data_IF_428289091475
#
_entry.id   IF_428289091475
#
_cell.length_a   1.000
_cell.length_b   1.000
_cell.length_c   1.000
_cell.angle_alpha   90.00
_cell.angle_beta   90.00
_cell.angle_gamma   90.00
#
_symmetry.space_group_name_H-M   'P 1'
#
loop_
_entity.id
_entity.type
_entity.pdbx_description
1 polymer ?
#
# COMPACT_ATOMS: atom_id res chain seq x y z
N UNK A 1 4.38 -10.39 2.69
CA UNK A 1 5.68 -10.87 2.85
C UNK A 1 5.63 -12.08 3.31
N UNK A 2 4.51 -12.81 3.89
CA UNK A 2 4.77 -14.40 4.80
C UNK A 2 5.06 -15.27 3.20
N UNK A 3 4.03 -14.99 1.80
CA UNK A 3 4.75 -15.35 0.55
C UNK A 3 5.88 -15.55 0.22
N UNK A 4 6.45 -14.09 0.65
CA UNK A 4 7.99 -14.19 -0.41
C UNK A 4 9.16 -14.75 1.03
N UNK A 5 8.78 -14.80 2.42
CA UNK A 5 9.28 -15.35 3.43
C UNK A 5 9.73 -16.86 3.18
N UNK A 6 8.27 -17.82 2.97
CA UNK A 6 7.93 -18.81 3.11
C UNK A 6 8.32 -19.93 2.39
N UNK A 7 7.99 -18.92 0.53
CA UNK A 7 7.74 -19.51 -0.89
C UNK A 7 6.36 -20.01 -1.19
N UNK A 8 5.54 -19.85 -0.19
CA UNK A 8 4.30 -20.79 -0.11
C UNK A 8 3.24 -19.85 -1.19
N UNK A 9 2.46 -20.84 -2.03
CA UNK A 9 1.49 -19.63 -2.47
C UNK A 9 0.38 -19.02 -2.18
N UNK A 10 0.21 -17.68 -2.52
CA UNK A 10 -1.71 -17.27 -1.61
C UNK A 10 -2.87 -17.61 -2.09
N UNK A 11 -3.33 -18.48 -1.36
CA UNK A 11 -4.36 -19.31 -1.83
C UNK A 11 -5.79 -18.10 -2.36
N UNK A 12 -5.81 -18.51 -3.38
CA UNK A 12 -7.21 -17.60 -4.65
C UNK A 12 -8.17 -17.24 -3.44
N UNK A 13 -8.79 -17.79 -2.58
CA UNK A 13 -9.58 -17.18 -1.72
C UNK A 13 -9.26 -16.23 -0.78
N UNK A 14 -8.20 -16.18 -0.05
CA UNK A 14 -7.44 -14.76 0.73
C UNK A 14 -7.46 -13.76 -0.19
N UNK A 15 -6.78 -13.97 -1.21
CA UNK A 15 -6.16 -12.99 -2.27
C UNK A 15 -7.62 -12.28 -2.89
N UNK A 16 -8.77 -13.06 -3.14
CA UNK A 16 -10.01 -12.45 -3.34
C UNK A 16 -11.30 -11.41 -2.52
N UNK A 17 -10.54 -12.30 -1.26
CA UNK A 17 -10.81 -11.47 -0.18
C UNK A 17 -10.60 -10.57 0.24
N UNK A 18 -9.10 -10.16 0.41
CA UNK A 18 -8.20 -8.93 0.45
C UNK A 18 -8.56 -8.12 -0.37
N UNK A 19 -8.87 -8.05 -1.79
CA UNK A 19 -9.28 -7.37 -2.73
C UNK A 19 -10.67 -7.23 -2.45
N UNK A 20 -11.47 -7.46 -2.30
CA UNK A 20 -12.84 -7.16 -1.79
C UNK A 20 -12.74 -5.83 -0.26
N UNK A 21 -11.80 -6.59 0.71
CA UNK A 21 -11.84 -5.50 1.85
C UNK A 21 -10.96 -3.95 1.14
N UNK A 22 -10.12 -4.08 0.38
CA UNK A 22 -9.76 -3.10 -0.18
C UNK A 22 -10.25 -2.30 -0.72
N UNK A 23 -11.20 -2.75 -1.84
CA UNK A 23 -12.01 -2.23 -2.48
C UNK A 23 -13.38 -1.56 -1.52
N UNK A 24 -13.52 -2.20 -0.45
CA UNK A 24 -14.77 -1.37 0.79
C UNK A 24 -14.31 -0.36 1.31
N UNK A 25 -12.30 -0.85 1.68
CA UNK A 25 -12.52 0.67 2.52
C UNK A 25 -12.06 2.20 1.48
N UNK A 26 -11.57 1.56 -0.04
CA UNK A 26 -11.59 2.41 -0.57
C UNK A 26 -12.80 3.50 -0.97
N UNK A 27 -13.35 2.29 -1.09
CA UNK A 27 -15.13 3.13 -1.15
C UNK A 27 -15.35 4.27 0.43
N UNK A 28 -15.17 3.71 1.67
CA UNK A 28 -15.47 4.38 2.52
C UNK A 28 -14.68 5.56 2.72
N UNK A 29 -13.50 5.40 2.33
CA UNK A 29 -12.16 6.66 1.95
C UNK A 29 -12.92 7.61 1.27
N UNK A 30 -13.16 7.58 -0.23
CA UNK A 30 -14.19 8.02 -0.81
C UNK A 30 -15.52 8.67 0.12
N UNK A 31 -16.56 8.02 0.40
CA UNK A 31 -18.05 8.45 1.12
C UNK A 31 -17.78 8.86 2.26
N UNK A 32 -16.83 8.63 3.22
CA UNK A 32 -16.93 9.04 4.49
C UNK A 32 -15.71 10.13 5.03
N UNK A 33 -14.73 10.08 4.04
CA UNK A 33 -13.54 10.38 5.00
C UNK A 33 -13.01 11.61 3.61
N UNK A 34 -12.94 11.86 1.98
CA UNK A 34 -12.80 12.50 1.44
C UNK A 34 -13.88 13.28 0.81
N UNK A 35 -15.00 12.72 0.56
CA UNK A 35 -16.05 13.43 0.00
C UNK A 35 -16.23 13.92 -1.24
N UNK A 36 -16.54 15.33 -0.83
CA UNK A 36 -16.32 15.83 -1.95
C UNK A 36 -15.41 17.52 -1.60
N UNK A 37 -14.38 16.97 -1.20
CA UNK A 37 -13.51 18.27 -0.32
C UNK A 37 -12.26 17.64 -1.24
N UNK A 38 -11.05 18.47 -0.96
CA UNK A 38 -9.96 18.46 -1.66
C UNK A 38 -8.93 17.76 -1.41
N UNK A 39 -9.23 17.57 0.78
CA UNK A 39 -8.09 17.06 1.07
C UNK A 39 -9.12 16.13 2.44
N UNK A 40 -8.92 15.30 3.29
CA UNK A 40 -9.61 14.56 4.19
C UNK A 40 -10.27 15.18 5.69
N UNK A 41 -9.50 16.39 5.95
CA UNK A 41 -10.04 17.44 6.90
C UNK A 41 -10.37 18.41 6.37
N UNK A 42 -10.25 18.83 5.03
CA UNK A 42 -10.89 20.60 4.52
C UNK A 42 -9.93 20.99 3.57
N UNK A 43 -9.88 21.87 3.56
CA UNK A 43 -9.69 22.57 1.85
C UNK A 43 -7.48 22.43 2.17
N UNK A 44 -7.53 21.82 3.36
CA UNK A 44 -5.61 21.85 3.76
C UNK A 44 -5.10 21.05 3.81
N UNK A 45 -4.11 19.91 3.56
CA UNK A 45 -3.40 19.05 3.32
C UNK A 45 -3.02 19.16 5.25
N UNK A 46 -3.12 17.44 5.57
CA UNK A 46 -2.94 17.25 6.78
C UNK A 46 -2.45 15.90 7.46
N UNK A 47 -1.78 15.58 8.62
CA UNK A 47 -1.39 14.43 8.85
C UNK A 47 -2.24 13.12 8.20
N UNK A 48 -3.67 13.13 8.39
CA UNK A 48 -4.85 11.95 8.00
C UNK A 48 -4.85 12.04 6.39
N UNK A 49 -4.29 13.09 5.57
CA UNK A 49 -3.46 12.49 3.98
C UNK A 49 -2.32 11.87 3.66
N UNK A 50 -1.51 12.41 5.12
CA UNK A 50 -0.15 11.51 4.14
C UNK A 50 -0.19 10.11 4.92
N UNK A 51 -0.94 10.01 5.63
CA UNK A 51 -1.01 8.64 6.40
C UNK A 51 -1.82 7.33 5.32
N UNK A 52 -3.34 8.26 5.15
CA UNK A 52 -3.95 7.71 3.90
C UNK A 52 -3.03 7.48 2.65
N UNK A 53 -2.48 8.04 2.42
CA UNK A 53 -1.72 8.19 1.19
C UNK A 53 -0.43 6.84 0.91
N UNK A 54 0.36 7.06 2.60
CA UNK A 54 1.36 6.13 2.60
C UNK A 54 0.67 4.65 2.39
N UNK A 55 -0.41 4.49 2.91
CA UNK A 55 -1.33 2.95 3.26
C UNK A 55 -1.45 2.97 1.77
N UNK A 56 -2.05 4.01 0.81
CA UNK A 56 -2.46 3.63 -0.51
C UNK A 56 -1.34 3.00 -1.42
N UNK A 57 -0.44 3.52 -1.22
CA UNK A 57 1.04 3.14 -1.52
C UNK A 57 1.01 1.72 -2.21
N UNK A 58 1.06 1.15 -0.95
CA UNK A 58 1.49 -0.17 -0.19
C UNK A 58 0.95 -1.44 -1.45
N UNK A 59 -0.69 -1.44 -2.11
CA UNK A 59 -1.25 -1.91 -3.18
C UNK A 59 -0.72 -1.58 -4.00
N UNK A 60 -0.54 0.04 -4.33
CA UNK A 60 0.19 0.18 -5.71
C UNK A 60 1.65 -0.21 -6.00
N UNK A 61 2.43 -0.61 -5.35
CA UNK A 61 3.98 -1.03 -5.38
C UNK A 61 3.81 -2.35 -5.82
N UNK A 62 2.66 -3.05 -5.15
CA UNK A 62 2.28 -4.82 -5.93
C UNK A 62 1.90 -4.44 -7.07
N UNK A 63 1.31 -3.69 -7.82
CA UNK A 63 0.93 -3.44 -8.55
C UNK A 63 -0.71 -3.80 -9.18
N UNK A 64 -1.58 -3.51 -8.24
CA UNK A 64 -2.78 -3.11 -7.97
C UNK A 64 -3.25 -1.77 -8.19
N UNK A 65 -4.03 -1.41 -9.53
CA UNK A 65 -4.38 -0.11 -10.01
C UNK A 65 -5.49 0.13 -8.95
N UNK A 66 -5.31 0.53 -7.80
CA UNK A 66 -6.09 1.12 -6.78
C UNK A 66 -7.13 2.52 -7.17
N UNK A 67 -6.58 3.18 -8.48
CA UNK A 67 -7.22 4.23 -8.99
C UNK A 67 -8.30 3.60 -9.68
N UNK A 68 -8.02 2.91 -10.47
CA UNK A 68 -8.79 2.70 -11.29
C UNK A 68 -10.15 2.45 -11.26
N UNK A 69 -11.15 3.70 -12.05
CA UNK A 69 -12.46 3.59 -11.71
C UNK A 69 -12.98 4.55 -10.52
N UNK A 70 -11.96 5.33 -10.39
CA UNK A 70 -12.05 6.07 -8.85
C UNK A 70 -11.73 7.47 -9.00
N UNK A 71 -11.65 8.57 -9.63
CA UNK A 71 -11.35 9.78 -10.25
C UNK A 71 -11.18 10.59 -9.37
N UNK A 72 -12.12 10.81 -8.10
CA UNK A 72 -11.89 11.32 -6.81
C UNK A 72 -10.57 10.93 -6.25
N UNK A 73 -10.70 9.61 -5.80
CA UNK A 73 -9.29 9.37 -5.68
C UNK A 73 -7.85 9.88 -5.69
N UNK A 74 -7.83 9.68 -7.36
CA UNK A 74 -6.54 10.04 -8.18
C UNK A 74 -6.63 11.21 -7.81
N UNK A 75 -7.49 12.40 -8.33
CA UNK A 75 -7.82 13.77 -7.72
C UNK A 75 -6.92 14.32 -6.90
N UNK A 76 -7.48 13.30 -5.52
CA UNK A 76 -7.08 13.61 -4.36
C UNK A 76 -5.57 13.03 -4.12
N UNK A 77 -5.05 12.13 -4.86
CA UNK A 77 -3.75 11.39 -4.71
C UNK A 77 -2.90 12.36 -5.02
N UNK A 78 -3.05 13.06 -6.63
CA UNK A 78 -2.34 13.89 -7.46
C UNK A 78 -2.14 15.32 -6.65
N UNK A 79 -2.94 15.82 -5.94
CA UNK A 79 -3.05 16.65 -4.63
C UNK A 79 -2.28 16.87 -3.60
N UNK A 80 -2.14 15.23 -3.07
CA UNK A 80 -1.37 15.22 -2.04
C UNK A 80 -0.08 14.94 -2.51
N UNK A 81 0.55 14.45 -3.79
CA UNK A 81 1.89 13.93 -4.38
C UNK A 81 2.27 15.96 -4.13
N UNK A 82 1.39 16.58 -5.04
CA UNK A 82 1.80 18.05 -5.23
C UNK A 82 2.30 18.90 -4.10
N UNK A 83 1.62 18.60 -2.93
CA UNK A 83 2.12 19.65 -1.77
C UNK A 83 3.45 18.70 -0.72
N UNK A 84 3.15 17.48 -1.13
CA UNK A 84 4.63 16.48 -0.59
C UNK A 84 5.87 17.01 -1.48
N UNK A 85 5.18 17.71 -2.51
CA UNK A 85 6.53 17.69 -3.52
C UNK A 85 7.14 15.72 -4.25
N UNK A 86 7.25 16.34 -5.57
CA UNK A 86 7.73 15.23 -6.27
C UNK A 86 8.82 14.62 -5.68
N UNK A 87 9.92 15.11 -5.58
CA UNK A 87 11.11 14.77 -5.75
C UNK A 87 10.91 14.30 -3.93
N UNK A 88 10.59 14.62 -2.97
CA UNK A 88 10.35 13.97 -1.68
C UNK A 88 9.27 12.52 -1.83
N UNK A 89 8.05 12.68 -2.31
CA UNK A 89 7.86 11.80 -2.69
C UNK A 89 8.21 9.89 -3.59
N UNK A 90 8.71 10.64 -4.48
CA UNK A 90 9.60 9.57 -5.25
C UNK A 90 10.89 8.92 -4.07
N UNK A 91 11.42 9.79 -3.70
CA UNK A 91 12.36 9.35 -2.74
C UNK A 91 11.60 8.34 -1.36
N UNK A 92 10.88 9.08 -1.05
CA UNK A 92 10.08 7.71 0.51
C UNK A 92 9.14 6.97 -0.11
N UNK A 93 8.47 6.61 -1.26
CA UNK A 93 8.19 5.51 -1.98
C UNK A 93 9.11 4.63 -2.78
N UNK A 94 10.77 5.04 -2.65
CA UNK A 94 11.31 4.27 -3.41
C UNK A 94 11.87 3.14 -3.23
N UNK A 95 11.29 2.14 -2.31
CA UNK A 95 11.21 0.91 -1.30
C UNK A 95 9.95 0.21 -1.49
N UNK A 96 9.04 1.07 -1.49
CA UNK A 96 7.68 0.08 -1.92
C UNK A 96 7.83 -0.25 -3.57
N UNK A 97 8.12 1.33 -4.38
CA UNK A 97 7.88 0.81 -5.75
C UNK A 97 9.22 -0.32 -6.15
N UNK A 98 9.78 -0.74 -5.52
CA UNK A 98 10.72 -1.46 -5.83
C UNK A 98 10.18 -2.89 -4.68
N UNK A 99 8.70 -3.07 -4.75
CA UNK A 99 8.98 -4.64 -3.36
C UNK A 99 9.16 -5.31 -4.14
N UNK A 100 9.33 -6.24 -5.37
CA UNK A 100 9.74 -7.04 -6.27
C UNK A 100 11.44 -7.17 -6.01
N UNK A 101 11.75 -6.60 -5.45
CA UNK A 101 13.03 -6.91 -5.27
C UNK A 101 13.24 -7.17 -3.74
N UNK A 102 12.63 -7.08 -2.94
CA UNK A 102 12.65 -7.63 -1.24
C UNK A 102 12.71 -8.88 -1.47
N UNK A 103 12.54 -10.60 -1.84
CA UNK A 103 12.90 -11.70 -1.77
C UNK A 103 14.63 -11.84 -2.22
N UNK A 104 15.22 -10.72 -3.17
CA UNK A 104 16.51 -10.87 -3.53
C UNK A 104 17.03 -10.26 -2.12
N UNK A 105 17.06 -9.00 -1.53
CA UNK A 105 17.00 -8.22 -0.43
C UNK A 105 16.94 -8.99 0.97
N UNK A 106 16.27 -9.84 1.41
CA UNK A 106 15.88 -10.69 2.26
C UNK A 106 16.91 -11.42 1.86
N UNK A 107 17.24 -12.28 1.03
CA UNK A 107 18.09 -13.32 0.41
C UNK A 107 19.60 -12.70 0.92
N UNK A 108 19.96 -11.70 0.77
CA UNK A 108 21.83 -11.44 0.43
C UNK A 108 21.93 -10.05 1.67
N UNK A 109 20.74 -9.96 2.75
CA UNK A 109 21.30 -9.78 4.39
C UNK A 109 20.66 -10.79 5.49
N UNK A 110 20.33 -12.21 4.40
CA UNK A 110 20.35 -13.10 6.03
C UNK A 110 19.03 -13.03 6.89
N UNK A 111 17.51 -12.44 6.15
CA UNK A 111 16.65 -12.23 6.75
C UNK A 111 15.66 -12.73 6.35
N UNK A 112 15.69 -13.97 5.46
CA UNK A 112 15.04 -14.94 4.92
C UNK A 112 14.81 -16.35 5.50
N UNK A 113 16.46 -16.88 6.00
CA UNK A 113 16.94 -17.44 6.93
C UNK A 113 16.61 -17.68 8.80
N UNK A 114 16.61 -16.11 8.89
CA UNK A 114 16.24 -15.80 10.12
C UNK A 114 14.66 -15.78 10.41
N UNK A 115 13.93 -14.85 9.84
CA UNK A 115 12.59 -14.89 9.46
C UNK A 115 11.35 -16.58 9.35
N UNK A 116 12.18 -17.05 8.19
CA UNK A 116 11.46 -18.40 7.96
C UNK A 116 11.38 -19.15 9.21
N UNK A 117 12.40 -19.99 10.40
CA UNK A 117 11.49 -20.51 11.15
C UNK A 117 10.71 -19.73 12.69
N UNK A 118 10.59 -18.83 12.07
CA UNK A 118 9.88 -17.83 13.62
C UNK A 118 8.75 -18.03 12.92
N UNK A 119 8.27 -17.53 11.23
CA UNK A 119 7.01 -17.77 11.26
C UNK A 119 6.49 -19.35 10.65
N UNK A 120 7.23 -20.12 10.70
CA UNK A 120 6.84 -21.56 11.08
C UNK A 120 6.23 -22.16 12.28
N UNK A 121 7.17 -21.77 13.14
CA UNK A 121 6.40 -21.54 14.28
C UNK A 121 5.29 -21.10 14.77
N UNK A 122 4.29 -19.93 14.29
CA UNK A 122 3.67 -19.09 14.66
C UNK A 122 2.36 -19.97 14.23
N UNK A 123 2.54 -20.79 12.68
CA UNK A 123 1.42 -21.13 12.00
C UNK A 123 1.44 -22.92 12.62
N UNK A 124 2.45 -23.78 13.13
CA UNK A 124 2.63 -24.88 13.62
C UNK A 124 1.73 -24.87 15.39
#
# INVERSE_FOLDING_TARGET
MVPIITGAEVPKEKMDSAMEDLNTSLKLFEEKFLQDRPFIVGDQISLADLVAHVEIMQPVGTGVDVFKDRPKLRAWSDRVKTEMGEALFDEAHSIIMNVHNLPQTFQDNGMLEFLKPKIQKMFN
#
